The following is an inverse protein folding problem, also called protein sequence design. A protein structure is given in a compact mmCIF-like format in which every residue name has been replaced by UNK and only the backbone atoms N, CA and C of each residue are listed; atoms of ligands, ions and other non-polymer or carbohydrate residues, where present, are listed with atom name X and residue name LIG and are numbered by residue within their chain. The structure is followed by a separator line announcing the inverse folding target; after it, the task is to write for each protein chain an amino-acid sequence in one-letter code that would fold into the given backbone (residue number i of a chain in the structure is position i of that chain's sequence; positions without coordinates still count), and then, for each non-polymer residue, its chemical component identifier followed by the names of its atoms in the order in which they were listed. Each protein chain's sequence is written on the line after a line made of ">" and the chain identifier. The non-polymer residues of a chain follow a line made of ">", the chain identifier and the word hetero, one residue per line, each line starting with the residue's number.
data_IF_136675356477
#
_entry.id   IF_136675356477
#
_cell.length_a   1.000
_cell.length_b   1.000
_cell.length_c   1.000
_cell.angle_alpha   90.00
_cell.angle_beta   90.00
_cell.angle_gamma   90.00
#
_symmetry.space_group_name_H-M   'P 1'
#
loop_
_entity.id
_entity.type
_entity.pdbx_description
1 polymer ?
#
# COMPACT_ATOMS: atom_id res chain seq x y z
N UNK A 1 0.79 -13.71 11.25
CA UNK A 1 0.04 -12.66 9.80
C UNK A 1 -0.30 -11.78 10.26
N UNK A 2 0.27 -10.78 9.54
CA UNK A 2 0.32 -9.27 9.36
C UNK A 2 -1.43 -8.96 8.96
N UNK A 3 -1.90 -8.37 10.50
CA UNK A 3 -3.44 -8.11 10.41
C UNK A 3 -4.25 -7.21 9.09
N UNK A 4 -3.32 -6.83 8.19
CA UNK A 4 -3.13 -5.72 7.44
C UNK A 4 -3.31 -6.49 5.66
N UNK A 5 -4.56 -6.45 5.40
CA UNK A 5 -4.49 -7.09 3.86
C UNK A 5 -5.15 -5.88 3.20
N UNK A 6 -5.23 -6.15 1.52
CA UNK A 6 -5.54 -5.47 0.82
C UNK A 6 -7.06 -6.36 0.56
N UNK A 7 -7.46 -7.60 0.81
CA UNK A 7 -8.47 -8.28 0.68
C UNK A 7 -9.45 -7.43 1.51
N UNK A 8 -8.98 -7.33 3.16
CA UNK A 8 -9.95 -6.58 3.98
C UNK A 8 -9.88 -5.12 3.02
N UNK A 9 -9.27 -4.23 2.86
CA UNK A 9 -9.58 -3.18 2.19
C UNK A 9 -10.50 -3.03 0.94
N UNK A 10 -10.30 -4.38 0.21
CA UNK A 10 -11.72 -5.05 -0.50
C UNK A 10 -12.74 -4.95 -0.06
N UNK A 11 -13.00 -5.37 1.04
CA UNK A 11 -14.51 -5.46 1.52
C UNK A 11 -15.28 -4.61 2.05
N UNK A 12 -14.30 -3.77 2.61
CA UNK A 12 -14.71 -2.22 3.04
C UNK A 12 -14.93 -1.10 1.89
N UNK A 13 -14.65 -1.57 0.40
CA UNK A 13 -14.79 -0.42 -0.71
C UNK A 13 -13.63 0.83 -0.61
N UNK A 14 -12.45 0.24 0.59
CA UNK A 14 -11.58 1.44 0.68
C UNK A 14 -10.87 1.82 -0.58
N UNK A 15 -10.58 1.05 -1.53
CA UNK A 15 -9.55 1.51 -2.81
C UNK A 15 -11.06 2.17 -3.39
N UNK A 16 -11.90 2.22 -3.32
CA UNK A 16 -13.01 3.14 -4.52
C UNK A 16 -13.03 4.56 -3.33
N UNK A 17 -13.51 4.30 -2.25
CA UNK A 17 -13.67 5.35 -1.17
C UNK A 17 -12.44 6.64 -1.24
N UNK A 18 -11.18 6.18 -1.11
CA UNK A 18 -10.10 6.65 -0.95
C UNK A 18 -9.61 7.23 -2.59
N UNK A 19 -10.10 6.42 -3.37
CA UNK A 19 -9.55 6.74 -5.01
C UNK A 19 -7.80 5.99 -4.79
N UNK A 20 -7.89 4.58 -4.56
CA UNK A 20 -6.32 4.13 -4.78
C UNK A 20 -6.25 4.37 -6.21
N UNK A 21 -5.07 4.41 -6.56
CA UNK A 21 -4.52 4.09 -8.03
C UNK A 21 -4.82 2.96 -8.30
N UNK A 22 -4.58 2.19 -9.70
CA UNK A 22 -4.42 1.08 -9.74
C UNK A 22 -3.30 0.61 -9.41
N UNK A 23 -1.89 1.68 -9.59
CA UNK A 23 -0.87 1.30 -9.42
C UNK A 23 -0.46 0.66 -8.02
N UNK A 24 -1.21 1.50 -7.37
CA UNK A 24 -1.01 1.31 -5.60
C UNK A 24 -1.69 -0.51 -5.27
N UNK A 25 -3.12 -0.07 -6.02
CA UNK A 25 -3.77 -1.47 -6.08
C UNK A 25 -2.84 -3.07 -6.16
N UNK A 26 -2.11 -2.93 -7.01
CA UNK A 26 -1.59 -3.90 -7.82
C UNK A 26 -0.67 -4.23 -6.60
N UNK A 27 0.38 -3.21 -6.38
CA UNK A 27 1.28 -3.13 -5.28
C UNK A 27 0.72 -4.03 -3.76
N UNK A 28 -0.90 -3.55 -3.02
CA UNK A 28 -1.06 -4.47 -2.29
C UNK A 28 -1.30 -5.58 -2.51
N UNK A 29 -1.90 -5.55 -3.70
CA UNK A 29 -2.27 -7.10 -4.23
C UNK A 29 -1.09 -8.08 -4.03
N UNK A 30 0.20 -7.37 -4.11
CA UNK A 30 1.58 -7.72 -4.35
C UNK A 30 2.24 -8.30 -3.19
N UNK A 31 1.93 -7.26 -2.02
CA UNK A 31 1.88 -7.67 -0.67
C UNK A 31 1.45 -8.65 -0.12
N UNK A 32 0.00 -8.80 -0.63
CA UNK A 32 -1.02 -9.83 0.05
C UNK A 32 -0.73 -11.34 -0.57
N UNK A 33 -0.15 -11.43 -1.71
CA UNK A 33 0.95 -12.55 -2.54
C UNK A 33 1.93 -12.86 -1.76
N UNK A 34 2.97 -12.10 -1.29
CA UNK A 34 3.65 -12.02 -1.21
C UNK A 34 3.38 -12.82 0.96
N UNK A 35 2.73 -12.22 1.53
CA UNK A 35 2.20 -12.71 2.86
C UNK A 35 1.88 -13.70 2.76
N UNK A 36 1.34 -14.29 1.63
CA UNK A 36 0.45 -15.80 1.76
C UNK A 36 1.99 -16.97 0.72
N UNK A 37 3.16 -16.22 0.66
CA UNK A 37 4.02 -17.11 0.41
C UNK A 37 3.75 -17.66 -1.53
N UNK A 38 2.97 -16.79 -1.98
CA UNK A 38 2.54 -17.03 -3.98
C UNK A 38 3.87 -16.22 -4.50
N UNK A 39 4.16 -15.21 -3.82
CA UNK A 39 5.21 -13.82 -4.77
C UNK A 39 6.46 -13.97 -4.00
N UNK A 40 7.67 -14.07 -4.68
CA UNK A 40 8.63 -13.82 -3.99
C UNK A 40 9.24 -12.64 -3.72
N UNK A 41 10.10 -11.85 -2.29
CA UNK A 41 10.28 -10.87 -1.76
C UNK A 41 11.26 -9.67 -3.33
N UNK A 42 11.99 -10.90 -4.15
CA UNK A 42 12.53 -10.16 -5.11
C UNK A 42 11.76 -9.83 -5.91
N UNK A 43 10.79 -10.00 -5.89
CA UNK A 43 9.42 -10.02 -7.05
C UNK A 43 8.78 -8.75 -6.80
N UNK A 44 8.26 -8.56 -5.66
CA UNK A 44 7.71 -7.70 -5.48
C UNK A 44 8.26 -6.33 -5.36
N UNK A 45 9.95 -6.62 -4.81
CA UNK A 45 10.93 -5.21 -4.98
C UNK A 45 11.14 -5.17 -6.23
N UNK A 46 11.00 -5.73 -7.35
CA UNK A 46 11.00 -5.23 -8.55
C UNK A 46 10.07 -4.93 -9.14
N UNK A 47 8.86 -5.24 -9.06
CA UNK A 47 7.16 -4.40 -9.19
C UNK A 47 7.13 -2.73 -8.88
N UNK A 48 8.14 -2.74 -7.67
CA UNK A 48 8.51 -0.57 -7.11
C UNK A 48 9.84 -0.71 -8.04
N UNK A 49 11.13 -0.74 -7.62
CA UNK A 49 12.35 -0.47 -8.26
C UNK A 49 11.98 -0.59 -9.79
N UNK A 50 11.21 -1.05 -10.54
CA UNK A 50 11.47 -1.01 -11.92
C UNK A 50 10.46 0.32 -12.10
N UNK A 51 9.54 0.38 -11.68
CA UNK A 51 8.27 1.60 -11.82
C UNK A 51 8.50 2.73 -11.00
N UNK A 52 9.01 3.93 -11.82
CA UNK A 52 9.06 4.93 -10.93
C UNK A 52 7.50 5.53 -11.02
N UNK A 53 6.50 5.32 -11.97
CA UNK A 53 4.86 5.52 -11.11
C UNK A 53 4.23 4.52 -10.40
N UNK A 54 4.72 3.50 -9.90
CA UNK A 54 4.29 2.82 -8.37
C UNK A 54 5.40 3.44 -7.43
N UNK A 55 6.49 3.68 -7.18
CA UNK A 55 7.01 4.63 -6.34
C UNK A 55 6.61 5.40 -6.01
N UNK A 56 6.05 6.57 -7.19
CA UNK A 56 5.55 7.76 -6.51
C UNK A 56 3.41 7.38 -6.55
N UNK A 57 3.06 6.24 -7.16
CA UNK A 57 2.23 5.77 -6.04
C UNK A 57 2.15 5.48 -4.72
N UNK A 58 3.27 4.56 -4.05
CA UNK A 58 2.94 4.86 -2.80
C UNK A 58 3.32 6.04 -1.93
N UNK A 59 4.18 6.43 -2.32
CA UNK A 59 3.98 7.70 -1.54
C UNK A 59 2.66 9.04 -1.85
N UNK A 60 2.05 9.48 -2.77
CA UNK A 60 1.47 10.15 -3.10
C UNK A 60 -0.14 8.77 -2.04
N UNK A 61 -0.35 7.85 -2.05
CA UNK A 61 -1.44 7.33 -1.28
C UNK A 61 -0.86 7.29 0.01
N UNK A 62 0.78 7.50 0.92
CA UNK A 62 0.69 7.98 2.02
C UNK A 62 0.47 9.43 2.23
N UNK A 63 0.63 10.33 1.44
CA UNK A 63 0.50 11.85 1.32
C UNK A 63 -1.10 11.76 1.55
N UNK A 64 -2.42 10.93 0.79
CA UNK A 64 -3.30 10.92 0.76
C UNK A 64 -4.06 10.55 1.75
N UNK A 65 -3.61 9.18 2.44
CA UNK A 65 -4.16 8.61 3.68
C UNK A 65 -3.67 10.11 4.61
N UNK A 66 -2.76 10.28 4.91
CA UNK A 66 -2.55 11.54 5.81
C UNK A 66 -3.65 13.09 5.67
N UNK A 67 -4.17 13.62 4.63
CA UNK A 67 -4.98 14.11 4.16
C UNK A 67 -6.67 13.84 4.48
N UNK A 68 -6.54 12.93 4.38
CA UNK A 68 -7.85 12.42 4.94
C UNK A 68 -8.26 12.05 6.77
N UNK A 69 -6.68 11.70 7.28
CA UNK A 69 -6.42 11.55 8.61
C UNK A 69 -6.76 13.22 9.37
N UNK A 70 -6.29 14.23 8.41
CA UNK A 70 -6.12 15.76 8.93
C UNK A 70 -8.19 16.42 8.62
N UNK A 71 -8.94 15.47 8.21
CA UNK A 71 -10.42 15.90 7.55
C UNK A 71 -11.54 15.04 8.66
N UNK A 72 -10.86 13.78 8.35
CA UNK A 72 -11.63 12.81 9.25
C UNK A 72 -10.70 11.92 10.16
N UNK A 73 -10.66 12.45 11.95
CA UNK A 73 -10.10 11.47 12.55
C UNK A 73 -10.65 9.68 12.55
N UNK A 74 -11.90 9.63 12.74
CA UNK A 74 -12.25 8.24 12.53
C UNK A 74 -11.59 6.91 11.60
N UNK A 75 -11.27 7.21 10.19
CA UNK A 75 -10.06 7.10 9.62
C UNK A 75 -9.11 6.69 10.21
N UNK A 76 -8.62 6.83 11.64
CA UNK A 76 -7.56 6.83 11.86
C UNK A 76 -6.40 5.23 11.11
N UNK A 77 -7.49 4.24 12.00
CA UNK A 77 -6.87 2.73 11.59
C UNK A 77 -6.79 2.61 10.46
N UNK A 78 -8.27 2.48 9.30
CA UNK A 78 -7.64 2.68 7.66
C UNK A 78 -6.42 2.99 7.09
N UNK A 79 -6.42 4.54 8.13
CA UNK A 79 -5.38 4.96 6.98
C UNK A 79 -3.44 4.27 7.20
N UNK A 80 -3.72 4.33 8.90
CA UNK A 80 -2.43 3.68 9.39
C UNK A 80 -2.46 2.54 8.73
N UNK A 81 -3.19 1.38 8.74
CA UNK A 81 -2.84 0.20 8.40
C UNK A 81 -2.23 0.38 6.67
N UNK A 82 -2.76 1.08 5.74
CA UNK A 82 -2.83 1.23 4.40
C UNK A 82 -1.03 2.03 4.45
N UNK A 83 -0.87 2.70 5.49
CA UNK A 83 0.73 3.47 5.24
C UNK A 83 1.50 2.45 5.90
N UNK A 84 1.20 1.85 6.64
CA UNK A 84 2.00 0.45 7.14
C UNK A 84 2.36 -0.70 6.13
N UNK A 85 1.39 -0.64 5.29
CA UNK A 85 1.59 -1.41 4.06
C UNK A 85 2.53 -0.62 3.36
N UNK A 86 2.12 0.54 2.79
CA UNK A 86 2.77 0.85 1.93
C UNK A 86 4.62 1.27 2.21
N UNK A 87 4.75 1.56 3.77
CA UNK A 87 6.33 1.15 4.26
C UNK A 87 6.87 -0.07 4.10
N UNK A 88 5.95 -1.49 4.56
CA UNK A 88 6.68 -2.56 3.96
C UNK A 88 6.81 -2.95 2.26
N UNK A 89 6.06 -2.37 1.10
CA UNK A 89 6.65 -2.59 0.29
C UNK A 89 7.59 -1.94 -0.08
N UNK A 90 7.92 -0.60 0.35
CA UNK A 90 9.13 0.17 0.25
C UNK A 90 10.06 -0.39 1.00
N UNK A 91 10.33 -1.26 1.99
CA UNK A 91 11.47 -1.75 2.79
C UNK A 91 11.67 -3.23 1.85
N UNK A 92 10.81 -4.03 1.39
CA UNK A 92 11.18 -5.17 0.83
C UNK A 92 11.93 -4.65 -0.55
N UNK A 93 11.13 -3.32 -1.41
CA UNK A 93 11.90 -3.25 -2.44
C UNK A 93 13.34 -2.52 -2.14
N UNK A 94 14.32 -1.91 -0.53
CA UNK A 94 15.23 -1.65 -0.54
C UNK A 94 15.39 -0.02 -0.73
N UNK A 95 13.76 0.67 -1.03
CA UNK A 95 14.01 1.69 -1.17
C UNK A 95 13.51 2.64 0.67
N UNK A 96 14.28 3.81 0.50
CA UNK A 96 13.75 4.56 1.58
C UNK A 96 12.88 5.67 1.24
N UNK A 97 11.77 5.82 2.01
CA UNK A 97 10.99 6.91 1.84
C UNK A 97 11.51 8.51 1.55
N UNK A 98 11.12 9.30 0.24
CA UNK A 98 11.90 10.48 -0.32
C UNK A 98 11.81 11.42 0.35
#
# INVERSE_FOLDING_TARGET
>A
MSSKSFFVLKTKAIPSRYQLSKNIQTLLEGLDSYHVGSLDVEELGRLVRLSPRRRAAVANTITKCANILKKDPSEVKTCVDIIEMCTEILEIAGEKLP
#
